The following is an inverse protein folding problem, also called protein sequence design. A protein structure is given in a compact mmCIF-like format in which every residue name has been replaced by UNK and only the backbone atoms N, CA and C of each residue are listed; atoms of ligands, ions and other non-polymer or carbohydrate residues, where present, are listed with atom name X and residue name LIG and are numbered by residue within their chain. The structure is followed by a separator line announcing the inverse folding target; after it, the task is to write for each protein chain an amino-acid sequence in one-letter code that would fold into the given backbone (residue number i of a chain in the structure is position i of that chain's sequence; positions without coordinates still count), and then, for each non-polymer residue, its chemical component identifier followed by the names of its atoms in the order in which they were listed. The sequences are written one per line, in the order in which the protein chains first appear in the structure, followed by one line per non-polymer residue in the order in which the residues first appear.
data_IF_149933871439
#
_entry.id   IF_149933871439
#
_cell.length_a   1.000
_cell.length_b   1.000
_cell.length_c   1.000
_cell.angle_alpha   90.00
_cell.angle_beta   90.00
_cell.angle_gamma   90.00
#
_symmetry.space_group_name_H-M   'P 1'
#
loop_
_entity.id
_entity.type
_entity.pdbx_description
1 polymer ?
#
# COMPACT_ATOMS: atom_id res chain seq x y z
N UNK A 1 -15.63 30.44 -3.47
CA UNK A 1 -16.73 30.00 -2.90
C UNK A 1 -16.61 28.52 -2.88
N UNK A 2 -17.74 28.04 -2.31
CA UNK A 2 -17.57 26.41 -3.09
C UNK A 2 -17.33 25.80 -4.30
N UNK A 3 -18.28 26.76 -5.29
CA UNK A 3 -18.98 26.61 -6.39
C UNK A 3 -17.46 26.40 -7.31
N UNK A 4 -16.80 28.25 -7.09
CA UNK A 4 -15.77 28.09 -7.91
C UNK A 4 -14.57 26.77 -7.41
N UNK A 5 -14.32 26.09 -6.56
CA UNK A 5 -14.00 25.56 -5.84
C UNK A 5 -14.02 24.00 -7.02
N UNK A 6 -15.47 23.80 -6.78
CA UNK A 6 -16.10 22.94 -7.86
C UNK A 6 -16.00 22.76 -9.36
N UNK A 7 -15.85 24.28 -9.55
CA UNK A 7 -15.67 24.13 -11.34
C UNK A 7 -14.47 24.21 -11.45
N UNK A 8 -13.33 24.67 -10.69
CA UNK A 8 -12.01 24.05 -11.00
C UNK A 8 -11.53 22.81 -11.21
N UNK A 9 -12.18 22.45 -9.95
CA UNK A 9 -11.78 20.98 -9.75
C UNK A 9 -12.60 19.99 -10.98
N UNK A 10 -13.97 20.36 -11.50
CA UNK A 10 -13.88 19.77 -12.43
C UNK A 10 -13.12 19.65 -14.32
N UNK A 11 -12.91 20.98 -13.66
CA UNK A 11 -11.88 21.85 -15.27
C UNK A 11 -10.45 20.81 -15.26
N UNK A 12 -10.01 21.33 -13.93
CA UNK A 12 -8.78 20.29 -13.68
C UNK A 12 -8.90 18.85 -12.96
N UNK A 13 -9.86 17.66 -13.66
CA UNK A 13 -10.22 16.60 -12.32
C UNK A 13 -9.17 15.64 -13.02
N UNK A 14 -8.41 15.66 -14.13
CA UNK A 14 -7.52 14.85 -13.45
C UNK A 14 -6.11 15.09 -12.87
N UNK A 15 -6.04 16.47 -12.61
CA UNK A 15 -4.58 16.81 -11.88
C UNK A 15 -4.48 17.03 -10.73
N UNK A 16 -6.00 17.10 -10.34
CA UNK A 16 -5.89 17.67 -8.45
C UNK A 16 -5.61 16.29 -7.89
N UNK A 17 -5.35 15.87 -6.65
CA UNK A 17 -4.89 15.29 -5.87
C UNK A 17 -6.28 14.21 -5.51
N UNK A 18 -6.52 12.99 -4.92
CA UNK A 18 -7.44 12.22 -4.93
C UNK A 18 -8.59 12.79 -3.60
N UNK A 19 -7.62 13.23 -2.77
CA UNK A 19 -7.95 13.67 -1.25
C UNK A 19 -9.18 14.84 -1.11
N UNK A 20 -8.06 15.99 -2.15
CA UNK A 20 -8.46 17.27 -2.50
C UNK A 20 -9.89 17.13 -3.27
N UNK A 21 -9.97 16.51 -4.07
CA UNK A 21 -11.42 16.40 -5.21
C UNK A 21 -12.07 15.73 -4.36
N UNK A 22 -11.67 14.94 -2.92
CA UNK A 22 -12.82 14.04 -2.30
C UNK A 22 -13.46 15.46 -1.31
N UNK A 23 -12.51 16.02 -0.96
CA UNK A 23 -12.93 17.14 0.39
C UNK A 23 -13.81 18.27 -0.69
N UNK A 24 -13.44 18.45 -1.87
CA UNK A 24 -14.06 19.57 -2.79
C UNK A 24 -15.78 18.73 -2.70
N UNK A 25 -15.78 17.35 -3.34
CA UNK A 25 -16.70 16.71 -3.33
C UNK A 25 -17.94 17.04 -2.42
N UNK A 26 -17.46 16.71 -1.02
CA UNK A 26 -18.03 17.13 0.37
C UNK A 26 -18.62 18.21 0.71
N UNK A 27 -17.79 19.35 0.45
CA UNK A 27 -18.51 20.45 0.60
C UNK A 27 -19.57 20.85 -0.59
N UNK A 28 -19.60 20.27 -1.93
CA UNK A 28 -20.85 20.84 -2.87
C UNK A 28 -21.67 19.99 -2.10
N UNK A 29 -21.59 18.83 -1.74
CA UNK A 29 -23.00 18.16 -0.96
C UNK A 29 -23.63 18.58 0.14
N UNK A 30 -22.69 19.36 0.80
CA UNK A 30 -22.95 20.14 1.77
C UNK A 30 -23.39 21.70 1.77
N UNK A 31 -22.88 22.13 0.48
CA UNK A 31 -23.47 23.71 0.40
C UNK A 31 -24.65 24.02 -0.84
N UNK A 32 -24.84 22.57 -1.60
CA UNK A 32 -25.49 22.93 -2.97
C UNK A 32 -26.96 23.06 -2.62
N UNK A 33 -27.59 24.14 -3.01
CA UNK A 33 -28.80 24.51 -2.93
C UNK A 33 -29.55 24.55 -4.21
N UNK A 34 -30.76 23.92 -4.75
CA UNK A 34 -31.63 24.37 -5.70
C UNK A 34 -30.86 23.60 -6.72
N UNK A 35 -31.95 23.70 -7.67
CA UNK A 35 -31.19 22.11 -9.01
C UNK A 35 -29.85 22.62 -9.76
N UNK A 36 -29.23 23.40 -10.32
CA UNK A 36 -28.27 23.89 -10.18
C UNK A 36 -27.17 23.47 -10.07
N UNK A 37 -26.87 24.37 -8.86
CA UNK A 37 -25.78 23.61 -7.63
C UNK A 37 -26.37 22.14 -7.67
N UNK A 38 -26.89 21.17 -7.20
CA UNK A 38 -27.18 20.07 -7.33
C UNK A 38 -26.54 19.31 -8.00
N UNK A 39 -27.09 19.65 -9.58
CA UNK A 39 -26.35 19.34 -10.94
C UNK A 39 -25.18 19.51 -10.69
N UNK A 40 -24.45 20.79 -10.56
CA UNK A 40 -22.81 20.91 -10.40
C UNK A 40 -22.04 19.91 -8.77
N UNK A 41 -22.62 19.62 -7.87
CA UNK A 41 -22.63 19.13 -7.02
C UNK A 41 -22.27 17.63 -7.73
N UNK A 42 -22.90 16.90 -8.60
CA UNK A 42 -23.50 15.73 -9.03
C UNK A 42 -22.17 15.09 -10.03
N UNK A 43 -22.07 16.59 -11.11
CA UNK A 43 -21.20 16.10 -11.55
C UNK A 43 -19.50 15.90 -11.12
N UNK A 44 -19.24 16.65 -10.29
CA UNK A 44 -18.07 16.75 -9.26
C UNK A 44 -17.97 15.25 -9.10
N UNK A 45 -19.01 14.53 -8.15
CA UNK A 45 -18.98 13.47 -7.76
C UNK A 45 -18.77 12.72 -8.72
N UNK A 46 -19.45 11.87 -9.99
CA UNK A 46 -19.53 11.63 -10.97
C UNK A 46 -18.51 11.36 -11.44
N UNK A 47 -17.77 12.55 -11.69
CA UNK A 47 -15.92 12.50 -11.94
C UNK A 47 -15.28 12.17 -11.28
N UNK A 48 -15.25 12.19 -9.89
CA UNK A 48 -14.29 11.58 -8.74
C UNK A 48 -14.17 10.09 -8.47
N UNK A 49 -15.82 9.45 -8.45
CA UNK A 49 -15.63 8.02 -8.85
C UNK A 49 -15.32 7.32 -10.30
N UNK A 50 -15.12 8.27 -11.17
CA UNK A 50 -14.92 7.57 -12.58
C UNK A 50 -13.40 7.73 -12.56
N UNK A 51 -12.58 9.03 -11.96
CA UNK A 51 -11.04 8.56 -11.64
C UNK A 51 -10.72 8.17 -10.71
N UNK A 52 -11.52 7.37 -9.90
CA UNK A 52 -11.01 6.79 -8.68
C UNK A 52 -11.05 5.20 -9.50
N UNK A 53 -12.20 5.15 -9.79
CA UNK A 53 -12.04 3.73 -11.10
C UNK A 53 -11.06 3.43 -11.69
N UNK A 54 -10.45 4.55 -12.47
CA UNK A 54 -9.46 4.71 -13.51
C UNK A 54 -8.44 4.36 -12.78
N UNK A 55 -7.49 5.09 -11.72
CA UNK A 55 -6.81 4.94 -10.71
C UNK A 55 -6.63 3.67 -10.29
N UNK A 56 -7.70 3.34 -9.78
CA UNK A 56 -7.55 2.02 -9.34
C UNK A 56 -7.68 0.89 -10.38
N UNK A 57 -7.46 1.13 -11.68
CA UNK A 57 -7.67 -0.18 -12.91
C UNK A 57 -6.42 0.05 -13.15
N UNK A 58 -5.35 0.99 -13.25
CA UNK A 58 -3.76 1.54 -13.56
C UNK A 58 -3.23 0.80 -12.29
N UNK A 59 -3.76 1.09 -11.08
CA UNK A 59 -3.04 0.08 -9.95
C UNK A 59 -2.63 -1.01 -9.89
N UNK A 60 -4.00 -1.91 -10.56
CA UNK A 60 -4.06 -3.48 -10.79
C UNK A 60 -2.82 -3.78 -12.02
N UNK A 61 -3.08 -2.50 -12.83
CA UNK A 61 -2.49 -2.98 -14.11
C UNK A 61 -0.76 -3.06 -13.43
N UNK A 62 -0.25 -2.49 -12.80
CA UNK A 62 1.03 -1.57 -13.02
C UNK A 62 2.03 -3.32 -11.72
N UNK A 63 0.62 -3.08 -10.84
CA UNK A 63 1.03 -4.74 -9.83
C UNK A 63 1.00 -5.96 -10.58
N UNK A 64 0.22 -6.02 -11.89
CA UNK A 64 0.35 -7.22 -12.61
C UNK A 64 1.76 -7.10 -13.47
N UNK A 65 1.59 -6.01 -14.11
CA UNK A 65 3.16 -5.58 -14.83
C UNK A 65 4.16 -5.69 -14.29
N UNK A 66 4.40 -5.20 -12.88
CA UNK A 66 5.66 -5.69 -12.29
C UNK A 66 5.88 -7.06 -12.01
N UNK A 67 5.21 -8.21 -11.80
CA UNK A 67 4.81 -9.39 -11.26
C UNK A 67 5.32 -10.17 -13.18
N UNK A 68 4.99 -9.87 -14.02
CA UNK A 68 5.09 -10.39 -15.12
C UNK A 68 6.80 -10.07 -15.33
N UNK A 69 6.79 -9.15 -14.95
CA UNK A 69 8.75 -8.71 -15.13
C UNK A 69 10.00 -8.91 -13.85
N UNK A 70 8.76 -10.04 -12.94
CA UNK A 70 9.78 -10.80 -12.27
C UNK A 70 10.31 -9.37 -11.05
N UNK A 71 9.48 -8.16 -10.79
CA UNK A 71 9.73 -7.03 -10.26
C UNK A 71 9.41 -7.20 -8.62
N UNK A 72 9.71 -8.67 -8.29
CA UNK A 72 8.46 -9.19 -6.74
C UNK A 72 8.84 -7.83 -5.82
N UNK A 73 9.92 -6.94 -5.34
CA UNK A 73 9.88 -5.75 -4.40
C UNK A 73 9.06 -4.94 -5.07
N UNK A 74 8.98 -4.30 -6.15
CA UNK A 74 7.96 -3.69 -6.85
C UNK A 74 6.94 -3.69 -6.81
N UNK A 75 6.22 -4.97 -6.93
CA UNK A 75 5.01 -5.38 -6.92
C UNK A 75 4.30 -5.53 -5.03
N UNK A 76 5.14 -5.37 -4.50
CA UNK A 76 5.11 -5.54 -2.97
C UNK A 76 4.54 -4.14 -2.68
N UNK A 77 5.64 -3.42 -2.95
CA UNK A 77 5.07 -1.91 -2.51
C UNK A 77 4.20 -1.35 -3.34
N UNK A 78 3.90 -1.47 -4.54
CA UNK A 78 2.61 -1.12 -5.37
C UNK A 78 1.52 -1.58 -4.68
N UNK A 79 1.64 -3.06 -4.07
CA UNK A 79 0.37 -3.50 -3.88
C UNK A 79 -0.33 -3.03 -2.12
N UNK A 80 0.90 -2.23 -1.41
CA UNK A 80 0.64 -1.60 -0.27
C UNK A 80 0.32 -0.12 -0.29
N UNK A 81 -0.47 0.72 -1.19
CA UNK A 81 -0.72 1.87 -2.28
C UNK A 81 -1.72 1.73 -2.57
N UNK A 82 -3.05 1.70 -2.50
CA UNK A 82 -3.95 1.08 -3.20
C UNK A 82 -4.55 2.63 -3.52
N UNK A 83 -4.79 3.05 -4.41
CA UNK A 83 -5.68 4.70 -4.74
C UNK A 83 -6.83 4.98 -3.54
N UNK A 84 -7.32 3.80 -3.15
CA UNK A 84 -8.26 4.14 -1.86
C UNK A 84 -7.76 3.20 -0.66
N UNK A 85 -7.97 3.86 0.30
CA UNK A 85 -7.85 3.16 1.48
C UNK A 85 -9.11 2.27 1.54
N UNK A 86 -8.12 0.49 2.04
CA UNK A 86 -8.82 -0.78 1.68
C UNK A 86 -10.05 -1.37 0.67
N UNK A 87 -8.95 -0.38 -0.52
CA UNK A 87 -9.26 -1.23 -2.13
C UNK A 87 -8.44 -2.67 -2.23
N UNK A 88 -9.16 -4.01 -1.88
CA UNK A 88 -8.71 -5.04 -1.99
C UNK A 88 -8.39 -5.56 -3.42
N UNK A 89 -6.67 -5.94 -3.54
CA UNK A 89 -6.33 -6.85 -4.66
C UNK A 89 -7.15 -8.06 -4.63
N UNK A 90 -7.66 -8.46 -6.25
CA UNK A 90 -8.50 -9.31 -6.62
C UNK A 90 -7.41 -10.55 -6.26
N UNK A 91 -8.29 -11.67 -5.75
CA UNK A 91 -7.37 -12.60 -5.23
C UNK A 91 -6.78 -13.65 -5.84
N UNK A 92 -6.89 -13.52 -7.66
CA UNK A 92 -5.71 -14.22 -8.52
C UNK A 92 -4.26 -13.34 -8.74
N UNK A 93 -4.30 -12.19 -8.15
CA UNK A 93 -3.52 -11.20 -7.96
C UNK A 93 -3.04 -11.37 -6.84
N UNK A 94 -2.96 -11.98 -5.50
CA UNK A 94 -3.05 -11.88 -4.47
C UNK A 94 -2.15 -13.34 -4.26
N UNK A 95 -2.93 -14.11 -5.24
CA UNK A 95 -2.32 -15.42 -5.01
C UNK A 95 -0.46 -15.68 -5.61
N UNK A 96 -0.47 -14.99 -6.85
CA UNK A 96 0.27 -14.46 -7.49
C UNK A 96 1.61 -14.15 -6.90
N UNK A 97 1.10 -12.86 -6.28
CA UNK A 97 1.85 -12.02 -5.60
C UNK A 97 2.53 -12.80 -4.29
N UNK A 98 1.63 -13.04 -3.76
CA UNK A 98 2.12 -14.61 -2.32
C UNK A 98 3.43 -15.61 -3.07
N UNK A 99 2.91 -16.32 -3.96
CA UNK A 99 4.10 -17.19 -4.79
C UNK A 99 5.32 -16.45 -4.93
N UNK A 100 5.29 -15.43 -6.15
CA UNK A 100 6.47 -14.56 -6.08
C UNK A 100 7.43 -14.48 -4.99
N UNK A 101 6.54 -13.74 -4.29
CA UNK A 101 7.17 -13.10 -2.52
C UNK A 101 8.05 -14.56 -1.96
N UNK A 102 6.99 -15.58 -1.68
CA UNK A 102 7.60 -16.57 -0.97
C UNK A 102 9.02 -17.44 -2.14
N UNK A 103 8.68 -17.13 -3.54
CA UNK A 103 9.72 -17.50 -4.31
C UNK A 103 11.10 -16.83 -3.97
N UNK A 104 11.10 -16.00 -3.65
CA UNK A 104 11.79 -14.54 -3.51
C UNK A 104 12.50 -14.98 -2.45
N UNK A 105 11.92 -15.70 -1.73
CA UNK A 105 12.59 -15.54 0.20
C UNK A 105 12.90 -17.12 0.06
N UNK A 106 14.19 -17.32 -0.43
CA UNK A 106 14.53 -18.63 -0.17
C UNK A 106 15.93 -18.78 0.13
N UNK A 107 16.78 -19.69 0.25
CA UNK A 107 18.30 -19.91 0.63
C UNK A 107 19.28 -19.99 -0.21
N UNK A 108 19.10 -19.50 -1.03
CA UNK A 108 20.12 -19.04 -1.93
C UNK A 108 19.87 -17.69 -2.44
N UNK A 109 19.18 -16.89 -1.85
CA UNK A 109 18.48 -15.82 -1.58
C UNK A 109 19.60 -14.74 -0.48
N UNK A 110 20.97 -14.22 -1.57
CA UNK A 110 21.23 -13.65 -0.76
C UNK A 110 21.10 -12.57 0.81
N UNK A 111 21.70 -12.00 2.03
CA UNK A 111 20.85 -11.38 2.81
C UNK A 111 20.63 -10.34 2.97
N UNK A 112 21.16 -9.46 2.16
CA UNK A 112 20.78 -8.33 1.78
C UNK A 112 19.33 -8.23 0.97
N UNK A 113 18.96 -9.23 -0.20
CA UNK A 113 17.97 -9.13 -1.38
C UNK A 113 16.38 -9.58 -0.17
N UNK A 114 17.20 -10.82 0.98
CA UNK A 114 16.26 -11.12 1.31
C UNK A 114 15.45 -10.45 2.13
N UNK A 115 16.19 -9.44 3.09
CA UNK A 115 15.62 -7.71 4.31
C UNK A 115 14.96 -7.46 2.92
N UNK A 116 15.77 -6.66 1.41
CA UNK A 116 14.62 -6.10 0.70
C UNK A 116 13.02 -6.71 0.66
N UNK A 117 12.76 -7.48 0.42
CA UNK A 117 12.15 -8.60 0.18
C UNK A 117 10.98 -8.52 1.33
N UNK A 118 11.56 -8.82 2.47
CA UNK A 118 11.35 -8.66 4.25
C UNK A 118 10.40 -7.69 4.11
N UNK A 119 10.98 -6.52 4.18
CA UNK A 119 10.52 -5.39 4.23
C UNK A 119 9.29 -4.91 3.50
N UNK A 120 9.22 -5.39 1.75
CA UNK A 120 8.39 -5.07 1.28
C UNK A 120 7.23 -5.77 1.74
N UNK A 121 7.14 -7.39 1.83
CA UNK A 121 6.18 -8.28 2.20
C UNK A 121 5.75 -7.62 3.46
N UNK A 122 6.17 -7.31 4.65
CA UNK A 122 5.44 -6.60 6.04
C UNK A 122 4.72 -5.76 5.92
N UNK A 123 5.02 -4.86 4.59
CA UNK A 123 3.95 -3.62 4.19
C UNK A 123 3.03 -4.30 3.31
N UNK A 124 3.10 -5.33 2.85
CA UNK A 124 1.69 -5.85 1.76
C UNK A 124 0.87 -6.45 2.38
N UNK A 125 -0.45 -6.64 1.31
CA UNK A 125 -1.31 -7.13 1.75
C UNK A 125 -1.07 -8.56 2.29
N UNK A 126 -0.53 -8.98 1.17
CA UNK A 126 0.00 -10.78 1.77
C UNK A 126 0.97 -11.13 2.90
N UNK A 127 1.32 -10.33 3.63
CA UNK A 127 2.33 -10.14 4.97
C UNK A 127 1.80 -11.96 5.50
N UNK A 128 0.88 -12.14 5.62
CA UNK A 128 0.49 -13.59 6.55
C UNK A 128 0.10 -14.09 5.73
N UNK A 129 0.42 -14.42 4.32
CA UNK A 129 -0.21 -15.49 3.53
C UNK A 129 1.27 -15.96 2.94
N UNK A 130 2.47 -15.33 3.21
CA UNK A 130 3.92 -15.32 2.60
C UNK A 130 4.45 -16.56 3.13
N UNK A 131 5.03 -18.21 3.15
CA UNK A 131 6.05 -18.63 3.71
C UNK A 131 6.95 -18.76 2.80
N UNK A 132 8.10 -18.50 3.53
CA UNK A 132 9.54 -18.45 2.92
C UNK A 132 9.98 -20.22 2.25
N UNK A 133 9.99 -20.00 1.28
CA UNK A 133 10.87 -21.30 0.71
C UNK A 133 11.90 -22.00 1.17
N UNK A 134 13.00 -21.25 1.45
CA UNK A 134 13.68 -21.48 2.01
C UNK A 134 14.73 -20.18 3.41
N UNK A 135 15.10 -20.41 4.48
CA UNK A 135 15.83 -19.30 5.11
C UNK A 135 17.40 -19.86 4.51
N UNK A 136 18.17 -18.64 4.57
CA UNK A 136 19.60 -18.08 4.43
C UNK A 136 20.42 -18.92 5.63
N UNK A 137 21.48 -19.90 4.90
CA UNK A 137 22.12 -20.52 5.79
C UNK A 137 22.84 -19.81 6.81
N UNK A 138 23.68 -18.49 6.56
CA UNK A 138 23.87 -17.66 7.42
C UNK A 138 23.24 -15.99 7.42
N UNK A 139 22.50 -15.65 8.12
CA UNK A 139 21.45 -14.96 8.06
C UNK A 139 22.58 -13.63 8.68
N UNK A 140 22.98 -12.74 7.93
CA UNK A 140 23.81 -11.57 8.14
C UNK A 140 22.56 -10.55 9.22
N UNK A 141 23.86 -10.26 10.25
CA UNK A 141 22.92 -9.15 11.42
C UNK A 141 22.05 -7.73 10.61
N UNK A 142 22.28 -7.57 9.83
CA UNK A 142 21.12 -6.59 9.43
C UNK A 142 19.96 -7.01 8.50
N UNK A 143 19.76 -8.19 8.39
CA UNK A 143 18.76 -8.95 7.79
C UNK A 143 17.58 -9.29 9.17
N UNK A 144 18.60 -9.82 10.33
CA UNK A 144 17.92 -10.20 11.60
C UNK A 144 17.67 -9.35 12.41
N UNK A 145 18.24 -8.07 11.92
CA UNK A 145 17.23 -6.73 12.49
C UNK A 145 15.71 -5.61 12.28
N UNK A 146 16.31 -6.17 10.49
CA UNK A 146 14.99 -6.11 9.60
C UNK A 146 13.51 -7.03 10.05
N UNK A 147 14.01 -8.06 10.44
CA UNK A 147 13.25 -9.32 10.88
C UNK A 147 12.53 -9.01 12.25
N UNK A 148 13.47 -8.94 13.44
CA UNK A 148 12.90 -8.30 14.73
C UNK A 148 12.27 -7.20 14.88
N UNK A 149 12.45 -5.73 13.98
CA UNK A 149 11.47 -4.60 13.39
C UNK A 149 10.51 -4.91 12.88
N UNK A 150 10.15 -6.30 11.95
CA UNK A 150 8.80 -6.02 11.40
C UNK A 150 8.23 -7.44 11.97
N UNK A 151 8.65 -8.02 13.00
CA UNK A 151 7.89 -9.39 13.31
C UNK A 151 6.73 -9.50 13.81
N UNK A 152 6.14 -8.07 14.71
CA UNK A 152 3.81 -8.24 14.89
C UNK A 152 3.95 -8.29 13.10
N UNK A 153 4.24 -7.64 12.07
CA UNK A 153 3.63 -7.66 10.70
C UNK A 153 3.83 -9.32 10.21
N UNK A 154 5.18 -9.97 10.12
CA UNK A 154 5.63 -11.31 9.51
C UNK A 154 5.39 -12.28 10.40
N UNK A 155 4.67 -12.47 11.34
CA UNK A 155 5.11 -13.55 13.54
C UNK A 155 5.83 -14.79 12.56
N UNK A 156 5.22 -15.34 11.47
CA UNK A 156 5.59 -16.83 11.47
C UNK A 156 6.64 -16.83 10.50
N UNK A 157 7.28 -15.63 9.85
CA UNK A 157 8.81 -15.54 9.32
C UNK A 157 9.67 -15.60 10.43
N UNK A 158 9.45 -14.44 11.53
CA UNK A 158 9.99 -14.31 12.80
C UNK A 158 10.06 -15.44 13.29
N UNK A 159 9.39 -15.81 13.90
CA UNK A 159 9.46 -17.40 14.33
C UNK A 159 10.25 -18.54 13.76
N UNK A 160 10.65 -18.25 12.18
CA UNK A 160 11.55 -19.02 11.51
C UNK A 160 13.04 -18.88 11.41
N UNK A 161 13.13 -17.56 12.06
CA UNK A 161 14.47 -17.01 11.91
C UNK A 161 14.69 -17.35 13.81
N UNK A 162 13.85 -17.86 14.72
CA UNK A 162 13.74 -18.15 16.06
C UNK A 162 13.96 -16.86 16.83
N UNK A 163 13.21 -15.54 16.21
CA UNK A 163 12.82 -14.51 16.71
C UNK A 163 11.37 -14.41 17.09
N UNK A 164 11.24 -14.09 18.69
CA UNK A 164 10.05 -13.87 19.16
C UNK A 164 8.61 -12.68 18.50
N UNK A 165 8.13 -12.63 18.16
CA UNK A 165 7.29 -11.68 17.55
C UNK A 165 6.78 -10.33 18.56
N UNK A 166 7.68 -9.58 18.90
CA UNK A 166 7.60 -8.69 20.08
C UNK A 166 7.35 -7.25 19.41
N UNK A 167 6.67 -6.38 20.35
CA UNK A 167 6.02 -5.29 19.98
C UNK A 167 7.66 -4.03 19.58
N UNK A 168 7.24 -3.38 18.77
CA UNK A 168 9.01 -2.34 18.67
C UNK A 168 9.29 -1.97 19.84
N UNK A 169 10.68 -2.04 20.44
CA UNK A 169 10.99 -1.08 21.10
C UNK A 169 10.44 0.53 21.68
N UNK A 170 9.61 0.72 22.24
CA UNK A 170 9.38 2.23 21.95
C UNK A 170 10.49 2.81 22.25
N UNK A 171 10.74 3.84 21.32
CA UNK A 171 11.68 4.79 22.12
C UNK A 171 11.96 5.15 23.11
N UNK A 172 12.21 5.37 23.94
CA UNK A 172 12.50 6.55 25.09
C UNK A 172 12.86 7.50 25.26
N UNK A 173 12.88 8.37 23.45
CA UNK A 173 13.72 9.77 23.65
C UNK A 173 13.14 10.72 23.86
N UNK A 174 13.58 10.82 25.20
CA UNK A 174 13.70 12.40 25.67
C UNK A 174 12.77 12.99 26.08
N UNK A 175 12.29 13.06 27.26
CA UNK A 175 11.67 14.01 28.64
C UNK A 175 12.22 15.17 28.98
N UNK A 176 13.53 15.72 27.51
CA UNK A 176 14.14 16.69 28.24
C UNK A 176 13.11 18.16 28.97
N UNK A 177 13.14 17.69 30.32
CA UNK A 177 12.15 18.58 30.73
C UNK A 177 13.09 19.46 31.94
N UNK A 178 13.16 21.32 31.09
CA UNK A 178 14.01 22.65 31.50
C UNK A 178 14.78 22.88 30.93
#
# INVERSE_FOLDING_TARGET
HWQDRAEAALAGIEDIDLRDLRSVVVAAEQAARGEENKALAEQIRVGLTARVDREHATWLVDVSNALDEDRVVRALRLSSRPPKAGAPLPAPLLDRLSTSAAAALNAETGSDRWATVLDAVALSPVHLRVTPQGLPPRPSEALLEVDKRVSMSVPDIAQAFGIDPAPPPRNRGGRRRR
#
